data_IF_374307523510
#
_entry.id   IF_374307523510
#
_cell.length_a   1.000
_cell.length_b   1.000
_cell.length_c   1.000
_cell.angle_alpha   90.00
_cell.angle_beta   90.00
_cell.angle_gamma   90.00
#
_symmetry.space_group_name_H-M   'P 1'
#
loop_
_entity.id
_entity.type
_entity.pdbx_description
1 polymer ?
#
# COMPACT_ATOMS: atom_id res chain seq x y z
N UNK A 1 -8.18 9.27 -13.70
CA UNK A 1 -8.09 7.74 -12.76
C UNK A 1 -6.40 7.56 -13.31
N UNK A 2 -5.96 7.60 -14.16
CA UNK A 2 -4.61 7.01 -14.27
C UNK A 2 -3.53 8.69 -13.92
N UNK A 3 -3.81 9.31 -13.94
CA UNK A 3 -3.38 10.46 -12.85
C UNK A 3 -2.91 10.62 -11.29
N UNK A 4 -4.14 9.49 -10.56
CA UNK A 4 -4.16 9.03 -9.27
C UNK A 4 -3.22 8.15 -8.60
N UNK A 5 -3.15 6.86 -9.91
CA UNK A 5 -2.64 5.67 -9.35
C UNK A 5 -0.74 6.25 -9.54
N UNK A 6 -0.55 6.97 -10.81
CA UNK A 6 0.87 7.38 -10.57
C UNK A 6 1.27 8.16 -9.83
N UNK A 7 0.25 8.83 -8.94
CA UNK A 7 0.80 10.52 -8.11
C UNK A 7 0.87 9.08 -6.23
N UNK A 8 -0.45 8.19 -6.99
CA UNK A 8 0.04 7.41 -5.19
C UNK A 8 1.17 6.24 -5.74
N UNK A 9 1.35 5.83 -6.88
CA UNK A 9 2.78 4.98 -7.16
C UNK A 9 4.09 5.99 -6.70
N UNK A 10 4.70 7.43 -7.06
CA UNK A 10 5.65 8.12 -6.64
C UNK A 10 5.93 7.82 -5.49
N UNK A 11 4.68 8.20 -4.49
CA UNK A 11 4.44 8.01 -2.74
C UNK A 11 4.91 6.32 -2.72
N UNK A 12 4.73 5.24 -3.39
CA UNK A 12 5.41 3.87 -2.90
C UNK A 12 6.67 3.90 -3.20
N UNK A 13 7.10 4.58 -4.19
CA UNK A 13 8.26 4.39 -5.16
C UNK A 13 9.54 5.29 -3.62
N UNK A 14 8.66 6.44 -3.04
CA UNK A 14 9.41 7.07 -2.38
C UNK A 14 9.77 6.17 -1.08
N UNK A 15 8.29 5.28 -0.44
CA UNK A 15 8.79 4.49 0.92
C UNK A 15 9.79 2.49 -0.02
N UNK A 16 10.26 2.84 -0.86
CA UNK A 16 11.07 1.93 -1.41
C UNK A 16 10.37 0.81 -1.58
N UNK A 17 8.79 0.95 -2.06
CA UNK A 17 7.88 -0.30 -1.85
C UNK A 17 7.36 0.18 -3.09
N UNK A 18 7.10 -1.18 -3.87
CA UNK A 18 5.75 -1.00 -5.37
C UNK A 18 4.36 -0.88 -4.62
N UNK A 19 3.85 0.10 -5.86
CA UNK A 19 2.07 0.65 -5.59
C UNK A 19 1.45 -0.58 -4.67
N UNK A 20 1.48 -1.76 -5.42
CA UNK A 20 0.86 -2.99 -5.22
C UNK A 20 1.38 -3.55 -3.23
N UNK A 21 2.61 -3.35 -2.83
CA UNK A 21 2.68 -3.40 -1.42
C UNK A 21 2.70 -2.27 -0.58
N UNK A 22 2.67 -0.84 -1.15
CA UNK A 22 1.63 -0.20 -0.07
C UNK A 22 0.16 0.04 -0.07
N UNK A 23 -0.63 -0.59 -0.80
CA UNK A 23 -1.82 -0.86 -0.90
C UNK A 23 -2.07 -2.00 0.08
N UNK A 24 -1.90 -2.99 0.46
CA UNK A 24 -1.43 -3.80 0.96
C UNK A 24 -1.10 -3.45 2.42
N UNK A 25 -0.09 -2.39 2.64
CA UNK A 25 0.23 -2.20 3.76
C UNK A 25 -0.69 -1.03 4.43
N UNK A 26 -1.52 -0.10 3.64
CA UNK A 26 -2.41 1.01 3.81
C UNK A 26 -3.49 0.10 3.93
N UNK A 27 -3.95 -1.30 3.69
CA UNK A 27 -4.91 -1.72 4.61
C UNK A 27 -5.31 -2.27 5.83
N UNK A 28 -3.56 -3.04 5.68
CA UNK A 28 -3.44 -3.66 7.35
C UNK A 28 -3.25 -2.70 8.30
N UNK A 29 -3.17 -1.34 7.71
CA UNK A 29 -2.66 -0.34 8.96
C UNK A 29 -3.59 -0.15 9.66
N UNK A 30 -5.25 -0.52 9.76
CA UNK A 30 -6.29 -0.31 10.38
C UNK A 30 -6.77 -1.43 11.12
N UNK A 31 -5.84 -1.14 12.96
CA UNK A 31 -5.93 -2.93 13.64
C UNK A 31 -7.58 -3.04 13.94
N UNK A 32 -8.33 -2.47 13.39
CA UNK A 32 -9.77 -3.34 13.36
C UNK A 32 -10.04 -4.33 12.52
N UNK A 33 -8.59 -4.29 11.47
CA UNK A 33 -9.46 -5.23 10.51
C UNK A 33 -8.13 -6.88 11.06
N UNK A 34 -9.16 -7.55 11.78
CA UNK A 34 -8.92 -8.78 12.35
C UNK A 34 -7.92 -9.65 11.10
N UNK A 35 -8.24 -9.54 9.85
CA UNK A 35 -7.55 -10.08 8.54
C UNK A 35 -7.58 -9.83 7.12
N UNK A 36 -6.85 -10.00 6.66
CA UNK A 36 -6.59 -9.50 4.93
C UNK A 36 -6.55 -10.68 4.20
N UNK A 37 -7.67 -10.84 3.57
CA UNK A 37 -8.15 -12.31 2.68
C UNK A 37 -6.83 -11.76 0.96
N UNK A 38 -6.24 -11.98 0.66
CA UNK A 38 -5.45 -11.98 -0.51
C UNK A 38 -5.69 -12.99 -1.21
N UNK A 39 -5.71 -12.98 -2.54
CA UNK A 39 -5.70 -14.30 -3.39
C UNK A 39 -4.17 -14.01 -4.14
N UNK A 40 -3.69 -14.83 -4.47
CA UNK A 40 -2.59 -15.01 -5.21
C UNK A 40 -2.04 -15.85 -6.06
N UNK A 41 -2.50 -15.97 -7.60
CA UNK A 41 -2.48 -16.54 -8.23
C UNK A 41 -1.21 -17.14 -9.11
N UNK A 42 -0.07 -16.77 -8.50
CA UNK A 42 1.34 -16.56 -8.64
C UNK A 42 2.00 -17.12 -7.76
N UNK A 43 3.17 -17.66 -7.58
CA UNK A 43 4.30 -17.34 -6.21
C UNK A 43 5.08 -15.82 -6.38
N UNK A 44 4.89 -15.52 -7.11
CA UNK A 44 5.63 -14.08 -7.52
C UNK A 44 4.54 -13.10 -6.75
N UNK A 45 3.10 -12.76 -6.73
CA UNK A 45 2.15 -12.51 -6.44
C UNK A 45 2.21 -12.68 -4.52
N UNK A 46 2.31 -14.25 -4.45
CA UNK A 46 2.70 -13.99 -3.05
C UNK A 46 3.59 -13.59 -2.57
N UNK A 47 5.17 -13.76 -2.95
CA UNK A 47 6.43 -13.11 -2.53
C UNK A 47 5.62 -11.39 -2.48
N UNK A 48 5.57 -11.19 -3.28
CA UNK A 48 4.84 -9.57 -3.43
C UNK A 48 4.29 -9.11 -2.03
N UNK A 49 3.01 -10.21 -1.59
CA UNK A 49 2.06 -10.11 -0.37
C UNK A 49 3.00 -9.59 0.55
N UNK A 50 3.74 -10.87 1.01
CA UNK A 50 4.76 -11.10 1.96
C UNK A 50 5.55 -9.67 2.10
N UNK A 51 5.93 -9.64 1.18
CA UNK A 51 7.59 -8.26 1.52
C UNK A 51 6.39 -6.77 1.67
N UNK A 52 5.22 -7.20 1.52
CA UNK A 52 4.49 -5.63 2.01
C UNK A 52 4.14 -5.93 3.21
N UNK A 53 4.25 -7.00 4.05
CA UNK A 53 4.05 -7.19 5.40
C UNK A 53 5.46 -6.60 6.12
N UNK A 54 6.52 -6.82 5.32
CA UNK A 54 7.85 -5.74 5.76
C UNK A 54 7.55 -4.51 6.21
N UNK A 55 9.16 -4.40 6.58
CA UNK A 55 9.49 -2.98 7.45
C UNK A 55 8.70 -1.70 7.29
N UNK A 56 8.11 -1.65 6.45
CA UNK A 56 7.33 0.23 6.19
C UNK A 56 5.60 0.12 6.17
N UNK A 57 5.28 -0.67 7.78
CA UNK A 57 3.80 -0.49 7.54
C UNK A 57 3.43 0.60 8.01
N UNK A 58 4.51 1.10 9.29
CA UNK A 58 3.81 2.50 9.50
C UNK A 58 4.00 3.45 8.41
N UNK A 59 2.49 4.59 8.31
CA UNK A 59 2.44 5.55 7.71
C UNK A 59 2.51 6.73 8.70
N UNK A 60 3.32 7.71 8.39
CA UNK A 60 3.20 9.03 8.81
C UNK A 60 2.19 9.36 8.58
N UNK A 61 1.53 10.49 9.56
CA UNK A 61 0.37 11.58 9.28
C UNK A 61 0.48 12.09 8.04
N UNK A 62 1.93 12.90 7.35
CA UNK A 62 1.93 13.38 6.53
C UNK A 62 1.74 12.79 5.18
N UNK A 63 2.07 11.29 5.09
CA UNK A 63 1.74 10.13 4.43
C UNK A 63 0.30 10.20 4.39
N UNK A 64 -0.17 9.96 5.21
CA UNK A 64 -1.87 9.55 5.16
C UNK A 64 -2.55 10.96 4.27
N UNK A 65 -2.42 12.27 5.14
CA UNK A 65 -2.83 13.54 4.67
C UNK A 65 -2.85 13.18 3.36
N UNK A 66 -1.31 13.36 2.32
CA UNK A 66 -1.20 12.99 0.80
C UNK A 66 -1.93 11.78 0.30
N UNK A 67 -2.13 10.76 0.78
CA UNK A 67 -2.86 9.40 0.26
C UNK A 67 -3.85 10.01 0.08
N UNK A 68 -4.62 10.92 1.47
CA UNK A 68 -6.21 10.89 1.60
C UNK A 68 -6.80 11.78 0.28
N UNK A 69 -5.64 13.13 0.03
CA UNK A 69 -5.88 13.93 -0.90
C UNK A 69 -6.07 13.29 -2.12
N UNK A 70 -5.26 12.81 -2.52
CA UNK A 70 -4.97 12.11 -3.75
C UNK A 70 -6.41 10.98 -4.11
N UNK A 71 -6.91 10.08 -2.33
CA UNK A 71 -8.12 9.27 -3.20
C UNK A 71 -9.42 9.74 -2.96
N UNK A 72 -9.52 11.23 -2.49
CA UNK A 72 -11.36 11.45 -2.19
C UNK A 72 -11.52 12.83 -3.24
N UNK A 73 -9.95 13.42 -3.69
CA UNK A 73 -10.29 14.11 -4.72
C UNK A 73 -11.23 13.91 -5.86
#
# INVERSE_FOLDING_TARGET
MVAKLNALNDIAVSRGQTLAQMAIAWLLKDTRVTSVLIGASSIGQLRQNIEALGSNRAFSTAELEKIDQITLS
#
